data_IF_874639510987
#
_entry.id   IF_874639510987
#
_cell.length_a   1.000
_cell.length_b   1.000
_cell.length_c   1.000
_cell.angle_alpha   90.00
_cell.angle_beta   90.00
_cell.angle_gamma   90.00
#
_symmetry.space_group_name_H-M   'P 1'
#
loop_
_entity.id
_entity.type
_entity.pdbx_description
1 polymer ?
#
# COMPACT_ATOMS: atom_id res chain seq x y z
N UNK A 1 -1.77 -1.64 19.80
CA UNK A 1 -0.72 -0.32 19.49
C UNK A 1 0.20 -0.74 18.85
N UNK A 2 0.38 -2.46 17.98
CA UNK A 2 1.30 -2.60 17.30
C UNK A 2 0.81 -3.22 16.37
N UNK A 3 -0.09 -3.83 16.25
CA UNK A 3 -1.67 -4.46 15.47
C UNK A 3 -1.93 -3.05 14.39
N UNK A 4 -2.47 -2.12 15.37
CA UNK A 4 -3.50 -0.94 14.75
C UNK A 4 -2.48 -0.62 13.17
N UNK A 5 -1.36 -0.62 13.48
CA UNK A 5 -0.67 -0.19 12.26
C UNK A 5 -0.34 -0.90 11.38
N UNK A 6 0.13 -1.99 11.33
CA UNK A 6 0.17 -2.91 10.54
C UNK A 6 -1.09 -2.97 9.88
N UNK A 7 -2.69 -3.13 10.52
CA UNK A 7 -4.03 -3.41 9.68
C UNK A 7 -4.32 -2.15 9.18
N UNK A 8 -3.61 -0.77 9.88
CA UNK A 8 -4.25 0.54 8.95
C UNK A 8 -3.10 0.40 7.59
N UNK A 9 -1.91 0.07 7.70
CA UNK A 9 -1.37 0.04 6.59
C UNK A 9 -1.63 -0.86 5.31
N UNK A 10 -2.29 -2.58 6.31
CA UNK A 10 -2.75 -3.13 5.05
C UNK A 10 -4.15 -2.67 4.49
N UNK A 11 -4.91 -2.06 5.26
CA UNK A 11 -6.08 -1.59 4.24
C UNK A 11 -5.59 -0.53 3.35
N UNK A 12 -4.80 0.38 3.91
CA UNK A 12 -3.80 1.77 2.42
C UNK A 12 -3.81 0.93 1.51
N UNK A 13 -2.96 -0.70 1.54
CA UNK A 13 -2.22 -1.23 0.65
C UNK A 13 -3.35 -1.49 -0.55
N UNK A 14 -4.47 -2.10 0.03
CA UNK A 14 -5.57 -2.84 -0.11
C UNK A 14 -6.46 -1.84 -1.35
N UNK A 15 -6.58 -0.41 -0.43
CA UNK A 15 -7.10 0.55 -1.94
C UNK A 15 -6.59 1.36 -2.72
N UNK A 16 -5.30 1.44 -2.56
CA UNK A 16 -4.12 1.72 -3.53
C UNK A 16 -4.60 0.25 -5.08
N UNK A 17 -4.34 -1.07 -4.31
CA UNK A 17 -4.69 -2.21 -5.26
C UNK A 17 -5.23 -2.14 -6.09
N UNK A 18 -6.72 -1.55 -5.31
CA UNK A 18 -7.83 -1.29 -5.73
C UNK A 18 -8.25 -0.33 -7.07
N UNK A 19 -7.43 0.85 -6.38
CA UNK A 19 -7.48 1.84 -7.98
C UNK A 19 -6.62 1.36 -8.98
N UNK A 20 -5.62 1.17 -8.55
CA UNK A 20 -4.73 0.61 -9.51
C UNK A 20 -5.27 -0.62 -10.49
N UNK A 21 -6.16 -1.19 -10.18
CA UNK A 21 -7.20 -2.08 -11.13
C UNK A 21 -8.12 -1.63 -11.76
N UNK A 22 -8.54 -0.17 -10.99
CA UNK A 22 -9.36 -0.01 -11.80
C UNK A 22 -8.85 1.34 -13.02
N UNK A 23 -7.76 1.93 -12.40
CA UNK A 23 -6.82 2.43 -13.20
C UNK A 23 -6.46 1.85 -14.82
N UNK A 24 -5.92 0.62 -14.80
CA UNK A 24 -5.96 -0.74 -15.77
C UNK A 24 -7.17 -0.42 -16.37
N UNK A 25 -8.38 -0.58 -16.28
CA UNK A 25 -9.88 -1.02 -16.99
C UNK A 25 -9.83 0.40 -17.47
N UNK A 26 -9.48 1.78 -17.48
CA UNK A 26 -9.29 3.12 -17.52
C UNK A 26 -8.34 3.18 -18.60
N UNK A 27 -7.61 2.40 -18.63
CA UNK A 27 -6.00 2.42 -19.67
C UNK A 27 -5.39 4.03 -19.10
N UNK A 28 -5.50 4.10 -17.65
CA UNK A 28 -4.77 5.15 -16.63
C UNK A 28 -3.42 5.00 -16.52
N UNK A 29 -2.17 4.47 -17.27
CA UNK A 29 -1.32 4.04 -16.92
C UNK A 29 -0.52 4.09 -15.79
N UNK A 30 0.03 5.73 -16.21
CA UNK A 30 1.12 5.86 -15.01
C UNK A 30 -0.06 6.21 -13.76
N UNK A 31 -1.80 6.35 -13.67
CA UNK A 31 -1.90 6.39 -12.54
C UNK A 31 -1.93 4.65 -11.95
N UNK A 32 -2.03 3.72 -12.80
CA UNK A 32 -2.19 2.41 -12.33
C UNK A 32 -0.54 1.60 -11.38
N UNK A 33 0.41 2.75 -12.71
CA UNK A 33 2.14 2.54 -11.77
C UNK A 33 2.16 3.17 -10.38
N UNK A 34 1.54 3.93 -10.53
CA UNK A 34 1.81 5.11 -9.13
C UNK A 34 1.03 4.06 -8.07
N UNK A 35 -0.53 3.98 -8.08
CA UNK A 35 -1.04 3.04 -7.04
C UNK A 35 -0.58 1.73 -7.04
N UNK A 36 -0.17 0.95 -8.15
CA UNK A 36 0.60 -0.29 -7.34
C UNK A 36 2.10 -0.53 -6.67
N UNK A 37 3.01 0.35 -6.73
CA UNK A 37 3.79 1.18 -6.48
C UNK A 37 3.64 1.34 -4.62
N UNK A 38 2.63 2.12 -4.50
CA UNK A 38 1.93 2.70 -2.55
C UNK A 38 1.40 1.44 -2.59
N UNK A 39 0.93 0.36 -3.03
CA UNK A 39 0.14 -0.59 -2.77
C UNK A 39 1.51 -1.53 -2.22
N UNK A 40 2.19 -1.56 -3.10
CA UNK A 40 3.02 -2.73 -2.73
C UNK A 40 4.01 -1.88 -1.02
N UNK A 41 4.34 -1.32 -1.40
CA UNK A 41 4.46 -0.32 -0.23
C UNK A 41 4.10 -0.69 1.00
N UNK A 42 3.16 0.15 1.21
CA UNK A 42 2.17 -0.35 2.21
C UNK A 42 1.68 -1.66 2.52
N UNK A 43 1.86 -2.66 1.99
CA UNK A 43 2.03 -3.90 2.26
C UNK A 43 3.08 -4.74 2.91
N UNK A 44 4.19 -3.73 2.89
CA UNK A 44 5.81 -4.01 3.24
C UNK A 44 6.30 -3.25 3.98
N UNK A 45 5.35 -2.29 4.55
CA UNK A 45 4.81 -1.94 5.70
C UNK A 45 4.80 -2.09 6.67
N UNK A 46 3.33 -2.75 6.09
CA UNK A 46 2.23 -4.06 7.09
C UNK A 46 3.09 -5.02 7.71
N UNK A 47 3.99 -5.56 6.99
CA UNK A 47 4.86 -6.67 7.32
C UNK A 47 5.67 -6.06 8.94
N UNK A 48 6.55 -5.16 8.13
CA UNK A 48 7.77 -4.45 8.81
C UNK A 48 6.88 -4.26 10.34
N UNK A 49 5.98 -3.94 10.40
CA UNK A 49 5.14 -2.82 11.57
C UNK A 49 4.81 -4.93 12.67
N UNK A 50 4.62 -5.64 12.27
CA UNK A 50 4.18 -6.87 12.95
C UNK A 50 5.96 -7.21 13.74
N UNK A 51 6.98 -7.04 13.02
CA UNK A 51 8.70 -7.39 13.82
C UNK A 51 9.31 -5.95 14.57
N UNK A 52 8.65 -5.00 14.10
CA UNK A 52 8.88 -3.79 14.73
C UNK A 52 8.95 -2.01 14.32
N UNK A 53 9.53 -1.25 14.22
CA UNK A 53 9.14 0.09 14.70
C UNK A 53 9.10 0.53 12.56
N UNK A 54 8.52 1.13 11.96
CA UNK A 54 8.65 1.22 10.41
C UNK A 54 9.41 2.49 10.44
N UNK A 55 10.53 3.03 9.35
CA UNK A 55 11.00 4.09 9.31
C UNK A 55 10.08 4.88 8.43
N UNK A 56 10.68 6.24 8.57
CA UNK A 56 10.04 7.18 7.85
C UNK A 56 10.31 7.43 6.65
N UNK A 57 10.62 6.95 5.62
CA UNK A 57 11.36 6.98 4.51
C UNK A 57 10.31 6.54 3.17
N UNK A 58 10.18 7.82 2.52
CA UNK A 58 8.63 8.05 1.67
C UNK A 58 7.83 7.51 2.36
#
# INVERSE_FOLDING_TARGET
MRSSDAQYRFRIAQGFLEESRQDVTLTRWRSAVDNAQLATENAAKSVLALVGPVGRTH
#
